data_IF_558691432867
#
_entry.id   IF_558691432867
#
_cell.length_a   1.000
_cell.length_b   1.000
_cell.length_c   1.000
_cell.angle_alpha   90.00
_cell.angle_beta   90.00
_cell.angle_gamma   90.00
#
_symmetry.space_group_name_H-M   'P 1'
#
loop_
_entity.id
_entity.type
_entity.pdbx_description
1 polymer ?
#
# COMPACT_ATOMS: atom_id res chain seq x y z
N UNK A 1 5.26 12.61 24.84
CA UNK A 1 4.88 13.88 24.72
C UNK A 1 5.16 14.46 23.92
N UNK A 2 5.95 14.70 22.57
CA UNK A 2 6.35 15.85 21.62
C UNK A 2 4.88 16.17 21.00
N UNK A 3 4.56 17.38 21.39
CA UNK A 3 3.57 18.25 21.08
C UNK A 3 3.07 18.61 19.68
N UNK A 4 2.07 18.33 18.92
CA UNK A 4 1.51 18.57 17.76
C UNK A 4 1.80 20.76 18.26
N UNK A 5 2.57 20.92 17.63
CA UNK A 5 2.46 22.84 17.57
C UNK A 5 0.94 23.23 16.82
N UNK A 6 0.13 23.56 17.85
CA UNK A 6 -0.82 24.60 17.41
C UNK A 6 -0.22 25.03 16.93
N UNK A 7 -0.83 25.71 15.78
CA UNK A 7 -0.68 26.97 14.65
C UNK A 7 -2.15 27.09 14.69
N UNK A 8 -2.17 28.11 15.04
CA UNK A 8 -3.42 29.20 14.44
C UNK A 8 -5.12 28.59 14.32
N UNK A 9 -5.22 26.87 15.34
CA UNK A 9 -6.75 26.54 15.21
C UNK A 9 -7.02 26.19 13.67
N UNK A 10 -6.10 25.79 12.77
CA UNK A 10 -6.37 25.51 11.08
C UNK A 10 -5.20 24.23 10.94
N UNK A 11 -5.05 23.25 11.09
CA UNK A 11 -4.55 22.12 10.85
C UNK A 11 -5.30 22.26 8.96
N UNK A 12 -3.61 22.01 8.23
CA UNK A 12 -4.19 21.62 6.91
C UNK A 12 -3.56 20.39 6.40
N UNK A 13 -4.07 19.90 5.37
CA UNK A 13 -3.87 18.66 4.73
C UNK A 13 -2.49 18.36 4.92
N UNK A 14 -1.81 18.83 4.54
CA UNK A 14 -0.38 18.81 4.81
C UNK A 14 0.33 18.28 5.98
N UNK A 15 -0.18 18.81 7.24
CA UNK A 15 -0.07 18.48 8.75
C UNK A 15 -0.20 17.37 9.46
N UNK A 16 -1.49 17.31 8.89
CA UNK A 16 -2.12 16.02 9.37
C UNK A 16 -1.06 14.27 8.22
N UNK A 17 -1.00 14.93 6.83
CA UNK A 17 -0.11 13.76 6.05
C UNK A 17 1.17 13.76 6.83
N UNK A 18 2.02 14.68 7.92
CA UNK A 18 3.20 14.63 8.22
C UNK A 18 3.07 13.56 9.97
N UNK A 19 2.09 13.82 9.72
CA UNK A 19 1.94 13.74 11.43
C UNK A 19 1.65 12.21 11.65
N UNK A 20 0.63 11.74 10.23
CA UNK A 20 0.60 10.15 10.17
C UNK A 20 1.88 9.17 9.46
N UNK A 21 2.75 10.20 8.76
CA UNK A 21 3.88 9.85 8.43
C UNK A 21 5.10 9.33 9.57
N UNK A 22 5.02 10.38 10.22
CA UNK A 22 5.36 10.02 11.88
C UNK A 22 4.98 9.29 12.71
N UNK A 23 3.89 8.72 12.98
CA UNK A 23 3.81 7.51 13.35
C UNK A 23 3.74 6.43 12.63
N UNK A 24 3.87 6.33 11.16
CA UNK A 24 4.61 5.30 10.43
C UNK A 24 6.15 5.05 11.15
N UNK A 25 6.70 6.05 11.22
CA UNK A 25 8.45 6.18 11.29
C UNK A 25 8.91 5.52 12.58
N UNK A 26 7.69 5.97 13.55
CA UNK A 26 7.93 5.75 14.72
C UNK A 26 7.64 3.84 15.06
N UNK A 27 7.23 3.30 14.41
CA UNK A 27 6.48 1.81 14.49
C UNK A 27 7.75 0.82 13.05
N UNK A 28 8.86 1.54 12.51
CA UNK A 28 10.20 1.25 12.00
C UNK A 28 9.85 1.35 10.76
N UNK A 29 8.94 2.32 10.12
CA UNK A 29 8.65 2.66 8.29
C UNK A 29 9.66 3.79 8.14
N UNK A 30 10.69 3.11 6.95
CA UNK A 30 11.35 4.25 6.40
C UNK A 30 10.97 5.21 5.77
N UNK A 31 10.49 6.51 5.73
CA UNK A 31 10.24 7.39 5.07
C UNK A 31 10.74 8.08 4.08
N UNK A 32 10.29 8.30 2.33
CA UNK A 32 10.94 9.11 1.36
C UNK A 32 9.97 9.83 0.78
N UNK A 33 10.24 10.91 0.19
CA UNK A 33 8.99 11.90 -0.65
C UNK A 33 9.27 10.79 -2.05
N UNK A 34 8.11 11.00 -2.47
CA UNK A 34 7.59 10.49 -4.06
C UNK A 34 8.77 11.21 -5.11
N UNK A 35 8.83 12.56 -4.86
CA UNK A 35 9.55 13.29 -5.69
C UNK A 35 10.83 12.77 -5.76
N UNK A 36 11.53 11.96 -4.62
CA UNK A 36 12.56 11.20 -4.75
C UNK A 36 12.95 10.02 -4.72
N UNK A 37 11.86 9.22 -5.07
CA UNK A 37 11.76 7.71 -5.74
C UNK A 37 12.84 7.89 -7.11
N UNK A 38 13.53 7.09 -7.24
CA UNK A 38 14.15 7.39 -8.24
C UNK A 38 13.24 6.44 -9.39
N UNK A 39 12.57 6.31 -10.51
CA UNK A 39 12.09 5.91 -11.13
C UNK A 39 12.17 6.58 -13.20
N UNK A 40 12.19 5.53 -14.12
CA UNK A 40 12.22 5.51 -15.12
C UNK A 40 11.06 6.37 -16.02
N UNK A 41 10.22 6.38 -15.65
CA UNK A 41 8.92 6.57 -15.70
C UNK A 41 7.75 7.05 -14.94
N UNK A 42 7.13 8.17 -14.47
CA UNK A 42 5.93 8.34 -13.75
C UNK A 42 5.00 7.29 -13.99
N UNK A 43 4.85 5.81 -14.88
CA UNK A 43 4.42 5.14 -14.91
C UNK A 43 4.64 3.59 -13.84
N UNK A 44 6.15 3.82 -13.60
CA UNK A 44 6.52 3.22 -12.89
C UNK A 44 5.86 2.58 -11.86
N UNK A 45 5.36 1.32 -11.17
CA UNK A 45 4.83 1.55 -9.68
C UNK A 45 5.73 1.20 -8.62
N UNK A 46 6.85 0.69 -9.03
CA UNK A 46 7.68 -0.93 -8.04
C UNK A 46 8.97 0.14 -8.24
N UNK A 47 9.31 0.15 -6.45
CA UNK A 47 11.00 1.25 -6.48
C UNK A 47 11.86 -0.20 -6.80
N UNK A 48 12.33 -0.12 -7.64
CA UNK A 48 13.59 -1.09 -8.66
C UNK A 48 14.76 -1.11 -7.75
N UNK A 49 15.09 -0.47 -6.75
CA UNK A 49 16.36 -0.52 -6.16
C UNK A 49 16.35 -1.09 -4.65
N UNK A 50 14.84 -1.16 -4.33
CA UNK A 50 14.18 -1.63 -3.17
C UNK A 50 14.27 -2.84 -3.27
N UNK A 51 13.65 -3.56 -4.73
CA UNK A 51 12.56 -4.60 -4.96
C UNK A 51 14.12 -5.75 -5.26
N UNK A 52 14.40 -5.06 -6.44
CA UNK A 52 16.37 -5.94 -6.52
C UNK A 52 17.38 -5.92 -5.19
N UNK A 53 16.96 -5.13 -4.56
CA UNK A 53 18.02 -5.77 -3.36
C UNK A 53 17.72 -6.58 -2.51
N UNK A 54 16.12 -6.38 -2.63
CA UNK A 54 15.51 -7.75 -1.16
C UNK A 54 15.75 -9.03 -1.94
N UNK A 55 15.22 -9.22 -3.39
CA UNK A 55 15.53 -10.35 -3.79
C UNK A 55 17.27 -11.08 -4.04
N UNK A 56 18.11 -10.08 -4.26
CA UNK A 56 19.56 -10.59 -4.05
C UNK A 56 19.89 -10.96 -3.02
N UNK A 57 19.42 -10.18 -1.59
CA UNK A 57 19.88 -10.00 -0.43
C UNK A 57 19.41 -11.45 -0.05
N UNK A 58 18.02 -12.32 -0.34
CA UNK A 58 17.42 -13.21 0.06
C UNK A 58 18.00 -14.29 -0.93
N UNK A 59 18.36 -14.51 -1.84
CA UNK A 59 19.03 -15.32 -3.05
C UNK A 59 20.32 -15.20 -3.77
N UNK A 60 20.91 -15.12 -2.43
CA UNK A 60 22.49 -14.92 -2.62
C UNK A 60 23.36 -15.73 -4.22
N UNK A 61 22.81 -17.00 -4.88
CA UNK A 61 22.91 -17.60 -6.07
C UNK A 61 22.33 -17.02 -7.42
N UNK A 62 21.83 -15.83 -7.14
CA UNK A 62 21.73 -15.42 -8.14
C UNK A 62 22.17 -14.13 -9.20
N UNK A 63 22.27 -14.49 -10.16
CA UNK A 63 22.98 -13.48 -10.94
C UNK A 63 22.14 -11.51 -11.24
N UNK A 64 22.79 -10.90 -11.20
CA UNK A 64 22.06 -9.32 -11.30
C UNK A 64 21.02 -9.17 -12.65
N UNK A 65 21.54 -10.20 -13.64
CA UNK A 65 20.45 -10.25 -14.70
C UNK A 65 19.58 -10.81 -14.12
N UNK A 66 19.18 -12.10 -13.58
CA UNK A 66 18.43 -12.79 -13.18
C UNK A 66 17.49 -11.82 -12.01
N UNK A 67 18.25 -11.28 -11.70
CA UNK A 67 17.16 -10.50 -10.31
C UNK A 67 16.57 -9.49 -11.50
N UNK A 68 17.33 -8.56 -12.53
CA UNK A 68 16.57 -8.23 -13.21
C UNK A 68 15.49 -8.97 -13.87
N UNK A 69 15.25 -9.79 -14.54
CA UNK A 69 14.21 -10.58 -15.24
C UNK A 69 13.36 -11.24 -13.87
N UNK A 70 13.52 -11.17 -13.17
CA UNK A 70 12.96 -11.13 -11.62
C UNK A 70 11.46 -10.00 -11.79
N UNK A 71 12.32 -8.99 -11.58
CA UNK A 71 11.76 -7.38 -11.15
C UNK A 71 11.02 -7.69 -12.46
N UNK A 72 11.64 -7.50 -13.73
CA UNK A 72 10.73 -7.24 -14.71
C UNK A 72 9.52 -7.94 -15.23
N UNK A 73 9.78 -9.56 -14.55
CA UNK A 73 8.41 -10.47 -14.63
C UNK A 73 7.27 -9.63 -13.75
N UNK A 74 7.54 -9.05 -12.26
CA UNK A 74 6.59 -8.53 -11.29
C UNK A 74 6.18 -6.91 -12.26
N UNK A 75 6.85 -6.56 -12.89
CA UNK A 75 7.00 -4.81 -13.29
C UNK A 75 5.34 -4.81 -14.40
N UNK A 76 5.52 -6.11 -15.52
CA UNK A 76 5.57 -6.02 -16.70
C UNK A 76 4.01 -7.51 -16.83
N UNK A 77 3.51 -7.02 -15.59
CA UNK A 77 1.72 -8.13 -15.30
C UNK A 77 1.48 -8.11 -16.68
N UNK A 78 0.92 -8.98 -17.32
CA UNK A 78 -0.11 -8.62 -18.68
C UNK A 78 -1.63 -8.77 -18.12
N UNK A 79 -2.01 -8.01 -19.09
CA UNK A 79 -3.32 -7.71 -19.58
C UNK A 79 -4.33 -8.68 -19.23
N UNK A 80 -5.02 -8.86 -17.79
CA UNK A 80 -5.94 -9.54 -17.26
C UNK A 80 -7.36 -8.07 -16.61
N UNK A 81 -7.99 -9.21 -16.45
CA UNK A 81 -8.85 -7.75 -16.06
C UNK A 81 -8.38 -7.52 -14.49
N UNK A 82 -8.67 -5.88 -14.18
CA UNK A 82 -8.44 -5.71 -12.89
C UNK A 82 -8.22 -6.61 -11.67
N UNK A 83 -9.36 -7.42 -11.39
CA UNK A 83 -9.31 -8.61 -10.49
C UNK A 83 -8.57 -9.38 -10.78
N UNK A 84 -8.50 -10.27 -11.62
CA UNK A 84 -7.48 -11.17 -11.91
C UNK A 84 -6.22 -10.66 -11.77
N UNK A 85 -5.68 -9.46 -12.09
CA UNK A 85 -4.81 -8.64 -11.77
C UNK A 85 -4.12 -8.61 -10.76
N UNK A 86 -5.00 -8.33 -10.06
CA UNK A 86 -4.67 -7.38 -8.51
C UNK A 86 -4.59 -9.37 -7.80
N UNK A 87 -5.11 -9.99 -8.03
CA UNK A 87 -5.32 -11.41 -7.23
C UNK A 87 -3.90 -12.37 -7.78
N UNK A 88 -3.55 -12.19 -8.49
CA UNK A 88 -2.39 -12.73 -9.19
C UNK A 88 -0.92 -11.91 -8.94
N UNK A 89 -0.40 -10.86 -8.60
CA UNK A 89 -0.05 -10.22 -8.36
C UNK A 89 0.26 -10.04 -6.56
N UNK A 90 -1.20 -10.21 -6.08
CA UNK A 90 -1.34 -10.48 -4.33
C UNK A 90 -0.60 -11.86 -4.22
N UNK A 91 -0.99 -12.89 -5.24
CA UNK A 91 -0.23 -14.41 -5.06
C UNK A 91 0.66 -14.35 -5.16
N UNK A 92 1.76 -13.59 -6.02
CA UNK A 92 2.95 -13.77 -5.81
C UNK A 92 3.77 -12.87 -4.93
N UNK A 93 3.20 -11.90 -3.85
CA UNK A 93 3.97 -11.27 -2.97
C UNK A 93 3.91 -12.22 -1.80
N UNK A 94 2.36 -12.85 -1.73
CA UNK A 94 2.25 -14.17 -0.71
C UNK A 94 3.26 -15.45 -0.84
N UNK A 95 3.18 -15.76 -2.06
CA UNK A 95 3.63 -17.10 -2.42
C UNK A 95 5.45 -17.38 -2.98
N UNK A 96 5.24 -16.18 -3.56
CA UNK A 96 6.94 -15.67 -4.21
C UNK A 96 6.51 -15.80 -5.71
N UNK A 97 7.27 -16.32 -6.47
CA UNK A 97 7.00 -15.90 -8.30
C UNK A 97 7.76 -17.34 -8.57
N UNK A 98 7.40 -18.21 -9.66
CA UNK A 98 8.43 -19.20 -10.06
C UNK A 98 8.95 -18.45 -11.46
N UNK A 99 10.64 -18.88 -11.03
CA UNK A 99 11.44 -18.41 -11.83
C UNK A 99 12.77 -19.50 -12.10
N UNK A 100 12.90 -19.67 -13.27
CA UNK A 100 14.18 -20.84 -13.82
C UNK A 100 15.17 -20.04 -13.97
N UNK A 101 16.41 -20.06 -12.73
CA UNK A 101 18.07 -19.52 -13.42
C UNK A 101 18.59 -20.68 -14.28
N UNK A 102 19.91 -19.50 -14.26
CA UNK A 102 20.38 -20.33 -15.77
C UNK A 102 21.16 -22.11 -15.29
N UNK A 103 20.87 -22.28 -13.67
CA UNK A 103 21.25 -23.86 -13.36
C UNK A 103 19.87 -24.85 -13.79
N UNK A 104 19.16 -24.22 -14.29
CA UNK A 104 17.88 -24.92 -15.19
C UNK A 104 17.23 -25.22 -13.85
N UNK A 105 17.16 -25.01 -12.98
CA UNK A 105 16.32 -25.68 -11.54
C UNK A 105 15.01 -24.37 -11.59
N UNK A 106 13.96 -24.94 -11.98
CA UNK A 106 12.69 -23.73 -11.42
C UNK A 106 12.32 -23.53 -9.67
N UNK A 107 12.38 -22.98 -9.22
CA UNK A 107 12.11 -22.42 -8.02
C UNK A 107 11.06 -21.43 -7.71
N UNK A 108 10.45 -21.57 -6.60
CA UNK A 108 9.82 -20.17 -6.27
C UNK A 108 10.98 -18.85 -5.02
N UNK A 109 11.01 -18.12 -5.73
CA UNK A 109 11.28 -16.72 -5.69
C UNK A 109 10.62 -15.75 -4.45
N UNK A 110 10.74 -15.49 -3.21
CA UNK A 110 10.11 -15.04 -2.23
C UNK A 110 10.53 -13.46 -2.26
N UNK A 111 9.09 -12.82 -3.06
CA UNK A 111 8.83 -11.19 -2.87
C UNK A 111 8.65 -10.42 -1.57
N UNK A 112 8.35 -11.27 -0.59
CA UNK A 112 8.33 -11.02 1.13
C UNK A 112 8.86 -11.89 1.68
N UNK A 113 9.78 -11.84 2.86
CA UNK A 113 9.99 -12.47 3.84
C UNK A 113 9.23 -11.96 5.55
N UNK A 114 7.84 -13.70 5.30
CA UNK A 114 7.04 -13.94 6.46
C UNK A 114 7.87 -14.10 7.46
N UNK A 115 8.78 -14.77 7.57
CA UNK A 115 9.35 -15.19 9.11
C UNK A 115 9.22 -14.27 9.95
N UNK A 116 8.84 -14.78 10.77
CA UNK A 116 8.93 -14.07 12.69
C UNK A 116 10.36 -13.14 12.33
N UNK A 117 10.34 -12.15 13.47
CA UNK A 117 11.43 -11.67 13.73
C UNK A 117 12.72 -11.44 12.12
N UNK A 118 12.10 -11.62 11.26
CA UNK A 118 12.93 -11.43 10.08
C UNK A 118 12.99 -9.49 9.78
N UNK A 119 14.15 -9.62 9.55
CA UNK A 119 15.17 -8.03 9.24
C UNK A 119 15.51 -8.20 7.95
N UNK A 120 14.93 -8.64 6.84
CA UNK A 120 15.35 -8.99 5.66
C UNK A 120 14.15 -7.26 5.10
N UNK A 121 13.03 -7.34 4.99
CA UNK A 121 12.01 -6.83 4.39
C UNK A 121 12.52 -5.19 4.72
N UNK A 122 12.44 -4.48 3.46
CA UNK A 122 12.45 -3.00 3.47
C UNK A 122 11.07 -2.64 3.48
N UNK A 123 10.65 -1.83 4.59
CA UNK A 123 9.58 -1.05 5.01
C UNK A 123 9.90 0.50 4.83
N UNK A 124 9.35 0.78 4.08
CA UNK A 124 9.15 2.19 2.90
C UNK A 124 7.46 3.04 3.24
N UNK A 125 7.61 4.15 3.58
CA UNK A 125 6.47 5.22 3.83
C UNK A 125 6.51 5.83 3.30
N UNK A 126 6.03 6.12 1.56
CA UNK A 126 6.29 7.13 0.39
C UNK A 126 4.96 8.25 0.40
N UNK A 127 5.54 9.51 0.12
CA UNK A 127 4.24 10.21 0.30
C UNK A 127 4.30 11.57 -1.06
N UNK A 128 3.08 11.49 -1.79
CA UNK A 128 3.27 12.22 -2.64
C UNK A 128 3.23 11.67 -3.93
N UNK A 129 3.72 10.15 -3.57
CA UNK A 129 3.90 9.41 -4.87
C UNK A 129 2.87 9.73 -6.08
N UNK A 130 3.51 10.44 -7.34
CA UNK A 130 2.82 11.09 -8.50
C UNK A 130 2.95 9.56 -9.70
N UNK A 131 1.90 9.07 -10.12
CA UNK A 131 1.22 8.06 -10.89
C UNK A 131 0.93 9.08 -12.29
N UNK A 132 1.30 8.54 -13.51
CA UNK A 132 1.13 9.09 -14.72
C UNK A 132 0.06 8.17 -15.26
N UNK A 133 -1.00 8.90 -15.82
CA UNK A 133 -1.92 7.88 -16.64
C UNK A 133 -2.12 8.31 -18.25
N UNK A 134 -2.63 7.74 -18.41
CA UNK A 134 -3.28 8.92 -20.11
C UNK A 134 -5.05 8.98 -19.99
N UNK A 135 -4.87 10.31 -20.54
CA UNK A 135 -6.91 10.34 -20.60
C UNK A 135 -6.67 10.90 -21.74
N UNK A 136 -7.51 10.64 -22.76
CA UNK A 136 -8.38 10.97 -24.37
C UNK A 136 -6.98 11.58 -24.98
N UNK A 137 -5.60 10.82 -24.78
CA UNK A 137 -4.59 10.91 -25.23
C UNK A 137 -3.99 12.40 -24.40
N UNK A 138 -3.95 12.87 -23.75
CA UNK A 138 -3.18 13.46 -22.81
C UNK A 138 -2.73 12.56 -22.07
N UNK A 139 -1.03 13.24 -21.41
CA UNK A 139 -1.19 13.00 -20.10
C UNK A 139 -1.40 13.61 -18.77
N UNK A 140 -1.85 13.08 -17.75
CA UNK A 140 -2.44 13.18 -16.59
C UNK A 140 -1.76 12.20 -15.02
N UNK A 141 -1.68 13.29 -14.46
CA UNK A 141 -1.26 12.57 -13.18
C UNK A 141 -2.36 12.00 -11.97
N UNK A 142 -2.38 11.26 -11.14
CA UNK A 142 -2.62 11.41 -9.55
C UNK A 142 -1.50 11.10 -8.78
N UNK A 143 -1.68 11.16 -7.73
CA UNK A 143 -0.13 11.11 -6.38
C UNK A 143 -1.34 11.06 -5.15
N UNK A 144 -1.27 9.70 -5.13
CA UNK A 144 -1.98 9.14 -3.52
C UNK A 144 -1.27 10.41 -2.42
N UNK A 145 -2.25 10.47 -1.16
CA UNK A 145 -1.59 10.86 -0.31
C UNK A 145 -0.05 10.04 0.29
N UNK A 146 -0.15 8.87 0.39
CA UNK A 146 0.58 8.07 1.11
C UNK A 146 0.30 6.54 0.43
N UNK A 147 1.89 5.92 0.15
CA UNK A 147 1.43 4.44 0.35
C UNK A 147 2.37 3.71 1.13
N UNK A 148 2.35 2.43 1.17
CA UNK A 148 3.07 1.78 2.13
C UNK A 148 3.84 0.53 1.44
N UNK A 149 5.16 0.63 1.32
CA UNK A 149 6.37 -0.02 0.19
C UNK A 149 6.72 -1.40 0.97
N UNK A 150 6.73 -2.70 -0.04
CA UNK A 150 7.44 -3.50 1.34
C UNK A 150 8.15 -4.19 -0.07
N UNK A 151 9.77 -4.00 0.18
CA UNK A 151 10.89 -4.72 -0.59
C UNK A 151 10.25 -4.09 -2.04
N UNK A 152 10.20 -2.63 -2.02
CA UNK A 152 9.50 -1.51 -3.20
C UNK A 152 8.25 -2.18 -4.48
N UNK A 153 7.37 -2.81 -3.47
CA UNK A 153 6.15 -3.34 -3.90
C UNK A 153 5.21 -2.44 -3.05
N UNK A 154 4.21 -1.82 -3.57
CA UNK A 154 3.13 -0.88 -2.59
C UNK A 154 2.23 -1.84 -2.54
N UNK A 155 1.96 -1.99 -0.96
CA UNK A 155 1.22 -3.13 -0.49
C UNK A 155 -0.44 -2.15 0.12
N UNK A 156 -0.30 -0.66 0.65
CA UNK A 156 -1.21 -0.36 0.75
C UNK A 156 -1.25 0.95 0.31
N UNK A 157 -2.79 1.42 -0.06
CA UNK A 157 -2.65 2.82 -0.50
C UNK A 157 -3.55 3.53 0.76
N UNK A 158 -3.47 4.93 0.89
CA UNK A 158 -3.66 6.15 2.20
C UNK A 158 -4.03 7.15 1.75
N UNK A 159 -5.47 7.42 1.90
CA UNK A 159 -5.60 8.78 1.48
C UNK A 159 -6.46 9.49 2.61
N UNK A 160 -6.19 10.61 2.99
CA UNK A 160 -6.32 11.90 3.75
C UNK A 160 -6.87 12.64 3.32
N UNK A 161 -7.60 13.15 4.31
CA UNK A 161 -8.83 14.35 3.98
C UNK A 161 -8.40 15.65 5.65
N UNK A 162 -8.36 16.57 5.12
CA UNK A 162 -8.87 17.51 5.84
C UNK A 162 -9.37 17.99 7.38
N UNK A 163 -8.96 17.58 8.10
CA UNK A 163 -10.00 17.16 9.25
C UNK A 163 -10.10 18.96 9.71
N UNK A 164 -9.94 19.72 9.24
CA UNK A 164 -10.31 21.04 9.06
C UNK A 164 -11.78 21.63 8.25
N UNK A 165 -11.70 21.35 7.43
CA UNK A 165 -12.71 21.05 5.90
C UNK A 165 -14.25 20.21 6.10
N UNK A 166 -15.14 21.00 7.03
CA UNK A 166 -16.35 20.07 7.10
C UNK A 166 -17.11 19.28 5.71
N UNK A 167 -15.99 20.12 4.39
CA UNK A 167 -16.72 19.56 3.06
C UNK A 167 -16.35 18.10 2.84
N UNK A 168 -14.80 17.96 3.68
CA UNK A 168 -14.28 17.03 2.57
C UNK A 168 -14.27 15.71 4.19
N UNK A 169 -14.87 14.51 3.70
CA UNK A 169 -14.83 13.48 4.20
C UNK A 169 -14.21 12.43 3.88
N UNK A 170 -14.47 11.14 5.00
CA UNK A 170 -14.10 10.33 4.94
C UNK A 170 -14.47 9.23 3.54
N UNK A 171 -15.50 8.98 3.20
CA UNK A 171 -15.90 8.97 2.41
C UNK A 171 -15.54 9.60 0.92
N UNK A 172 -14.99 10.58 0.82
CA UNK A 172 -14.49 11.52 -0.42
C UNK A 172 -12.96 10.16 -0.75
N UNK A 173 -12.37 9.82 0.36
CA UNK A 173 -11.18 9.39 0.21
C UNK A 173 -11.38 7.77 -0.21
N UNK A 174 -12.22 7.50 -0.01
CA UNK A 174 -12.87 5.99 -0.41
C UNK A 174 -13.31 5.77 -1.57
N UNK A 175 -14.12 7.47 -2.33
CA UNK A 175 -14.36 7.39 -3.62
C UNK A 175 -13.78 7.74 -4.29
N UNK A 176 -12.24 8.07 -3.78
CA UNK A 176 -11.08 8.74 -4.30
C UNK A 176 -10.01 7.15 -4.73
N UNK A 177 -10.18 6.29 -3.97
CA UNK A 177 -9.15 5.28 -3.86
C UNK A 177 -10.39 4.35 -5.26
N UNK A 178 -12.06 4.30 -4.43
CA UNK A 178 -12.22 2.96 -5.05
C UNK A 178 -13.11 3.26 -6.13
N UNK A 179 -13.22 4.54 -6.91
CA UNK A 179 -13.54 4.94 -7.92
C UNK A 179 -12.43 5.75 -8.89
N UNK A 180 -12.32 7.02 -8.44
CA UNK A 180 -11.27 7.43 -9.11
C UNK A 180 -9.81 6.99 -9.35
N UNK A 181 -9.30 6.39 -8.74
CA UNK A 181 -7.94 5.50 -8.92
C UNK A 181 -7.82 4.16 -9.82
N UNK A 182 -9.32 3.75 -9.57
CA UNK A 182 -9.30 2.38 -10.63
C UNK A 182 -10.13 2.77 -11.78
N UNK A 183 -10.32 3.98 -11.95
CA UNK A 183 -10.40 4.69 -13.43
C UNK A 183 -9.26 4.91 -14.19
N UNK A 184 -8.19 5.55 -13.10
CA UNK A 184 -7.51 6.31 -13.96
C UNK A 184 -5.87 5.62 -13.85
N UNK A 185 -5.54 4.89 -12.47
CA UNK A 185 -4.28 4.54 -12.24
C UNK A 185 -4.45 2.54 -11.81
N UNK A 186 -5.25 2.09 -12.73
CA UNK A 186 -5.33 0.50 -11.97
C UNK A 186 -4.08 0.05 -11.67
N UNK A 187 -3.06 0.38 -12.59
CA UNK A 187 -1.88 -0.47 -12.68
C UNK A 187 -0.78 0.09 -11.53
N UNK A 188 -1.44 0.53 -10.81
CA UNK A 188 -1.28 1.03 -9.17
C UNK A 188 -1.80 0.40 -8.40
N UNK A 189 -3.35 -0.44 -8.35
CA UNK A 189 -4.02 -0.84 -6.96
C UNK A 189 -4.09 -2.11 -7.88
N UNK A 190 -3.14 -2.63 -8.55
CA UNK A 190 -3.00 -3.64 -8.60
C UNK A 190 -1.56 -4.53 -8.09
N UNK A 191 -1.44 -3.62 -7.38
CA UNK A 191 -0.41 -4.07 -5.97
C UNK A 191 -0.47 -3.84 -4.95
N UNK A 192 -1.48 -2.82 -4.58
CA UNK A 192 -2.09 -2.26 -3.23
C UNK A 192 -3.80 -3.20 -3.31
N UNK A 193 -3.45 -3.98 -2.28
CA UNK A 193 -4.48 -4.53 -2.11
C UNK A 193 -5.34 -4.09 -0.43
N UNK A 194 -4.58 -3.47 -0.18
CA UNK A 194 -5.37 -2.40 1.35
C UNK A 194 -4.97 -1.49 0.72
N UNK A 195 -6.79 -0.67 1.58
CA UNK A 195 -6.65 0.93 1.50
C UNK A 195 -6.74 0.81 2.88
N UNK A 196 -6.51 2.37 3.31
CA UNK A 196 -6.43 3.32 4.65
C UNK A 196 -7.55 4.39 3.64
N UNK A 197 -8.54 4.92 4.52
CA UNK A 197 -9.24 6.27 4.42
C UNK A 197 -9.33 6.66 5.72
N UNK A 198 -8.48 7.94 5.73
CA UNK A 198 -8.91 8.74 6.96
C UNK A 198 -9.33 10.48 6.94
N UNK A 199 -9.66 11.13 7.68
CA UNK A 199 -9.89 12.59 7.67
C UNK A 199 -9.88 13.10 9.58
N UNK A 200 -8.94 12.03 9.90
CA UNK A 200 -8.07 12.69 11.47
C UNK A 200 -9.02 12.19 12.73
N UNK A 201 -10.36 12.23 12.08
CA UNK A 201 -11.37 12.04 13.23
C UNK A 201 -10.95 10.36 13.00
N UNK A 202 -11.78 10.24 11.98
CA UNK A 202 -12.17 8.66 11.59
C UNK A 202 -10.75 7.94 11.00
N UNK A 203 -10.50 6.74 10.90
CA UNK A 203 -9.59 6.00 10.65
C UNK A 203 -9.69 4.35 10.45
N UNK A 204 -10.00 4.39 8.79
CA UNK A 204 -10.72 2.92 8.49
C UNK A 204 -9.74 1.64 7.45
N UNK A 205 -9.98 0.79 7.59
CA UNK A 205 -9.58 -0.14 6.86
C UNK A 205 -10.15 -0.67 6.02
N UNK A 206 -9.68 -1.03 4.75
CA UNK A 206 -10.30 -1.83 4.25
C UNK A 206 -9.35 -2.14 2.48
N UNK A 207 -10.53 -3.13 1.82
CA UNK A 207 -9.02 -3.40 0.10
C UNK A 207 -10.00 -2.30 -0.37
N UNK A 208 -8.49 -2.13 -1.59
CA UNK A 208 -8.99 -1.55 -2.77
C UNK A 208 -10.19 -1.57 -3.38
N UNK A 209 -11.48 -3.03 -3.09
CA UNK A 209 -12.31 -3.13 -3.80
C UNK A 209 -13.50 -3.38 -2.59
N UNK A 210 -13.25 -2.87 -1.18
CA UNK A 210 -14.45 -3.09 -0.24
C UNK A 210 -15.21 -1.86 -0.40
N UNK A 211 -16.69 -2.07 -0.63
CA UNK A 211 -17.51 -1.05 -0.44
C UNK A 211 -17.10 -0.31 0.80
N UNK A 212 -17.80 0.81 0.78
CA UNK A 212 -17.67 1.72 1.89
C UNK A 212 -18.13 1.39 3.56
N UNK A 213 -19.18 0.34 3.42
CA UNK A 213 -19.78 0.67 5.02
C UNK A 213 -19.28 -1.08 5.19
N UNK A 214 -18.42 -1.57 4.20
CA UNK A 214 -17.32 -2.22 5.33
C UNK A 214 -15.45 -2.30 5.87
N UNK A 215 -15.66 -0.83 5.75
CA UNK A 215 -14.05 -0.12 5.95
C UNK A 215 -14.46 -0.29 7.51
N UNK A 216 -13.61 -0.54 8.19
CA UNK A 216 -13.19 -0.90 9.82
C UNK A 216 -12.61 -0.26 10.33
N UNK A 217 -12.76 0.68 11.36
CA UNK A 217 -12.13 1.23 12.42
C UNK A 217 -11.39 0.05 13.20
N UNK A 218 -10.21 -0.16 13.37
CA UNK A 218 -9.37 -0.51 14.35
C UNK A 218 -8.95 0.14 15.98
N UNK A 219 -10.05 -0.45 17.14
CA UNK A 219 -10.23 0.26 17.93
C UNK A 219 -9.12 -0.46 19.07
N UNK A 220 -8.30 -1.08 19.10
CA UNK A 220 -7.63 -1.53 19.84
C UNK A 220 -6.36 -1.82 19.98
N UNK A 221 -5.12 -1.59 20.14
CA UNK A 221 -4.07 -2.57 19.41
C UNK A 221 -3.58 -3.72 19.71
N UNK A 222 -4.13 -4.48 21.56
CA UNK A 222 -3.91 -5.51 22.13
C UNK A 222 -5.36 -5.83 22.52
N UNK A 223 -5.58 -6.88 22.88
CA UNK A 223 -6.50 -7.91 23.69
C UNK A 223 -6.95 -6.55 24.94
N UNK A 224 -7.71 -6.67 25.44
CA UNK A 224 -8.01 -5.50 26.89
C UNK A 224 -7.79 -4.27 26.84
N UNK A 225 -6.91 -3.35 25.88
CA UNK A 225 -6.80 -2.41 26.05
C UNK A 225 -8.25 -1.43 25.91
N UNK A 226 -8.32 -0.59 26.33
CA UNK A 226 -9.08 0.57 26.57
C UNK A 226 -9.81 1.10 24.93
N UNK A 227 -11.13 1.30 24.42
CA UNK A 227 -11.46 1.65 23.21
C UNK A 227 -10.97 3.03 22.77
N UNK A 228 -10.02 3.25 21.72
CA UNK A 228 -10.04 4.75 21.71
C UNK A 228 -10.97 5.72 21.27
N UNK A 229 -11.38 6.65 21.95
CA UNK A 229 -12.95 7.43 21.78
C UNK A 229 -12.03 9.34 21.57
N UNK A 230 -11.30 9.22 21.57
CA UNK A 230 -10.12 10.67 20.98
C UNK A 230 -10.19 11.01 19.75
N UNK A 231 -10.39 11.65 19.12
CA UNK A 231 -9.95 12.16 17.67
C UNK A 231 -8.43 11.92 17.48
N UNK A 232 -7.80 11.63 16.50
CA UNK A 232 -6.28 11.17 15.95
C UNK A 232 -5.86 10.13 17.14
N UNK A 233 -6.63 9.38 18.03
CA UNK A 233 -6.37 8.21 18.75
C UNK A 233 -6.68 7.07 17.89
N UNK A 234 -7.97 7.12 17.16
CA UNK A 234 -8.29 6.08 16.33
C UNK A 234 -7.18 5.89 14.97
N UNK A 235 -6.62 7.07 14.57
CA UNK A 235 -5.26 6.98 13.65
C UNK A 235 -3.94 6.28 14.38
N UNK A 236 -3.77 6.30 15.42
CA UNK A 236 -2.38 5.73 16.27
C UNK A 236 -2.74 4.72 16.52
N UNK A 237 -4.17 4.11 17.18
CA UNK A 237 -4.60 2.81 17.00
C UNK A 237 -4.36 1.83 16.41
N UNK A 238 -4.94 2.52 14.93
CA UNK A 238 -4.48 1.88 13.63
C UNK A 238 -3.25 1.22 13.16
N UNK A 239 -2.24 2.58 13.33
CA UNK A 239 -0.93 2.31 12.88
C UNK A 239 -0.15 1.30 13.58
N UNK A 240 -0.90 1.56 14.96
CA UNK A 240 -0.03 0.46 15.85
C UNK A 240 -0.32 -0.96 15.76
N UNK A 241 -1.63 -1.15 15.44
CA UNK A 241 -2.30 -2.00 15.52
C UNK A 241 -2.42 -2.80 14.20
N UNK A 242 -1.91 -2.13 13.13
CA UNK A 242 -2.28 -2.64 12.07
C UNK A 242 -0.81 -2.26 11.27
N UNK A 243 -0.39 -1.28 11.06
CA UNK A 243 0.84 -0.96 10.26
C UNK A 243 2.65 -1.24 11.00
N UNK A 244 2.57 -1.90 12.36
CA UNK A 244 3.65 -2.28 12.89
C UNK A 244 4.38 -3.30 12.00
N UNK A 245 5.34 -3.86 11.68
CA UNK A 245 5.65 -3.91 10.72
C UNK A 245 5.12 -5.92 10.43
N UNK A 246 5.38 -6.37 11.25
CA UNK A 246 5.21 -7.57 11.94
C UNK A 246 3.60 -8.31 11.37
N UNK A 247 3.26 -6.95 11.96
CA UNK A 247 1.15 -7.04 12.22
C UNK A 247 1.05 -7.15 11.07
N UNK A 248 1.53 -5.86 10.17
CA UNK A 248 0.89 -5.63 9.01
C UNK A 248 1.31 -6.94 7.70
N UNK A 249 2.39 -7.18 7.50
CA UNK A 249 2.61 -8.44 7.11
C UNK A 249 1.74 -9.77 7.60
N UNK A 250 1.50 -10.04 8.37
CA UNK A 250 0.54 -10.91 9.33
C UNK A 250 -0.78 -10.86 8.93
N UNK A 251 -1.57 -9.34 8.57
CA UNK A 251 -2.71 -8.90 8.04
C UNK A 251 -2.93 -9.26 6.65
N UNK A 252 -1.73 -8.49 6.02
CA UNK A 252 -1.55 -8.89 4.86
C UNK A 252 -1.49 -10.44 4.14
N UNK A 253 -1.16 -10.90 4.93
CA UNK A 253 -0.64 -12.28 4.31
C UNK A 253 -2.23 -13.20 5.05
N UNK A 254 -2.44 -13.47 5.96
CA UNK A 254 -3.63 -14.19 6.53
C UNK A 254 -4.97 -13.53 7.29
N UNK A 255 -5.33 -12.19 6.48
CA UNK A 255 -6.53 -11.55 6.25
C UNK A 255 -7.27 -11.41 5.35
N UNK A 256 -6.36 -11.28 3.83
CA UNK A 256 -7.22 -10.78 2.97
C UNK A 256 -7.55 -11.89 1.78
N UNK A 257 -8.85 -11.94 1.49
CA UNK A 257 -9.46 -13.13 0.84
C UNK A 257 -10.20 -12.60 -0.51
N UNK A 258 -9.72 -13.19 -1.49
CA UNK A 258 -10.35 -12.87 -2.77
C UNK A 258 -11.47 -14.00 -2.68
N UNK A 259 -12.79 -13.35 -3.47
CA UNK A 259 -13.80 -14.12 -3.85
C UNK A 259 -14.45 -13.75 -4.82
N UNK A 260 -14.46 -15.05 -6.16
CA UNK A 260 -15.05 -14.38 -7.10
C UNK A 260 -16.61 -14.98 -6.79
N UNK A 261 -17.04 -13.63 -7.43
CA UNK A 261 -18.74 -13.21 -7.21
C UNK A 261 -19.32 -14.46 -8.46
N UNK A 262 -19.97 -15.59 -8.16
CA UNK A 262 -20.37 -16.21 -8.99
C UNK A 262 -21.82 -15.41 -9.55
N UNK A 263 -22.44 -14.11 -9.12
CA UNK A 263 -23.02 -13.62 -9.44
C UNK A 263 -23.74 -12.59 -10.05
N UNK A 264 -22.76 -12.91 -11.41
CA UNK A 264 -22.19 -11.73 -12.58
C UNK A 264 -22.84 -12.07 -14.04
N UNK A 265 -23.58 -13.16 -14.13
CA UNK A 265 -23.90 -13.80 -15.40
C UNK A 265 -25.36 -14.17 -15.46
N UNK A 266 -26.29 -13.34 -15.22
CA UNK A 266 -28.04 -13.84 -15.72
C UNK A 266 -28.86 -12.37 -14.47
N UNK A 267 -29.07 -11.32 -15.12
CA UNK A 267 -29.89 -10.12 -15.35
C UNK A 267 -29.67 -9.14 -15.89
N UNK A 268 -29.95 -8.87 -17.15
CA UNK A 268 -30.07 -7.75 -17.75
C UNK A 268 -31.34 -8.12 -18.67
#
# INVERSE_FOLDING_TARGET
MSGLKEYNGCYCESEYEYAFIGFLEAEGWEYSSGNNISRVTKRDILIANDFKKFVADTNLDLTEDEVTQIYDSVRLVGAETDFATLHKVYNWMVNGIQFTPQDGIARMIPLIDFKKDSNKNIFRVVNQFTVEYTNNGQKENRRPDVLLFVNGMPLCVIELKNPADANATIYDAWEQINIRYWRDIPHLLHYCPLACISDGVKTRLGTVRTPYEHFYAWRRVNDGDAVSTLPFEETETMIKGVYAPERFLEIFRDYIYFQDSIYDSDEV
#
